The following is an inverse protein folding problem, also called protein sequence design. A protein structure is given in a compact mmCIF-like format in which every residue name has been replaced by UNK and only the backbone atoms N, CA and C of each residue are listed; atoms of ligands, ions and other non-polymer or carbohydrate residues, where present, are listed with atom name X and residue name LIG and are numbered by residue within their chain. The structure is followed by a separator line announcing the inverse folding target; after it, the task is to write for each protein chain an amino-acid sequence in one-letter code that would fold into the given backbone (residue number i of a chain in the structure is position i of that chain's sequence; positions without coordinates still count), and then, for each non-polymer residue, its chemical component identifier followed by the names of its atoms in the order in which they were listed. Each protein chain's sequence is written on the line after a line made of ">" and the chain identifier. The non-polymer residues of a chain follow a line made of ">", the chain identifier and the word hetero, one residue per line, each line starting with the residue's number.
data_IF_528281872943
#
_entry.id   IF_528281872943
#
_cell.length_a   1.000
_cell.length_b   1.000
_cell.length_c   1.000
_cell.angle_alpha   90.00
_cell.angle_beta   90.00
_cell.angle_gamma   90.00
#
_symmetry.space_group_name_H-M   'P 1'
#
loop_
_entity.id
_entity.type
_entity.pdbx_description
1 polymer ?
#
# COMPACT_ATOMS: atom_id res chain seq x y z
N UNK A 1 15.42 2.00 -28.11
CA UNK A 1 16.90 2.95 -26.71
C UNK A 1 15.79 3.07 -25.71
N UNK A 2 15.42 3.24 -24.98
CA UNK A 2 13.94 3.53 -24.35
C UNK A 2 15.09 3.10 -23.02
N UNK A 3 15.35 1.88 -22.94
CA UNK A 3 15.83 1.37 -21.54
C UNK A 3 16.59 1.71 -20.83
N UNK A 4 17.40 2.34 -21.09
CA UNK A 4 19.15 2.50 -20.60
C UNK A 4 18.96 3.93 -19.70
N UNK A 5 17.98 4.88 -20.06
CA UNK A 5 17.87 6.26 -19.45
C UNK A 5 17.12 6.15 -17.82
N UNK A 6 16.21 4.81 -17.46
CA UNK A 6 15.99 4.89 -16.63
C UNK A 6 16.55 4.44 -14.83
N UNK A 7 17.83 3.89 -15.43
CA UNK A 7 18.84 3.13 -14.57
C UNK A 7 19.50 4.12 -13.68
N UNK A 8 19.96 5.73 -14.53
CA UNK A 8 20.93 6.54 -13.98
C UNK A 8 19.79 7.68 -13.08
N UNK A 9 18.78 7.56 -12.96
CA UNK A 9 18.25 8.82 -12.20
C UNK A 9 17.24 7.73 -10.53
N UNK A 10 17.25 6.74 -10.62
CA UNK A 10 16.80 5.54 -9.49
C UNK A 10 18.12 5.89 -8.40
N UNK A 11 17.23 6.67 -6.92
CA UNK A 11 18.04 7.29 -5.99
C UNK A 11 18.56 6.33 -5.08
N UNK A 12 19.37 7.07 -4.61
CA UNK A 12 20.34 5.55 -3.80
C UNK A 12 19.79 5.54 -2.44
N UNK A 13 19.12 4.40 -2.13
CA UNK A 13 18.49 4.33 -1.22
C UNK A 13 18.94 4.85 0.80
N UNK A 14 18.25 5.58 1.44
CA UNK A 14 18.94 5.39 2.60
C UNK A 14 18.86 4.66 3.88
N UNK A 15 19.22 4.21 4.59
CA UNK A 15 18.91 3.74 5.94
C UNK A 15 17.32 3.70 6.56
N UNK A 16 16.90 2.06 6.09
CA UNK A 16 15.54 1.73 6.54
C UNK A 16 14.45 1.98 4.89
N UNK A 17 15.25 2.81 4.28
CA UNK A 17 14.49 2.67 2.89
C UNK A 17 14.06 1.17 2.18
N UNK A 18 12.89 0.80 1.65
CA UNK A 18 12.29 -0.33 0.78
C UNK A 18 12.45 0.16 -0.50
N UNK A 19 14.47 -0.81 -0.64
CA UNK A 19 14.23 -0.87 -1.97
C UNK A 19 13.29 -1.43 -3.04
N UNK A 20 12.63 -2.54 -2.65
CA UNK A 20 11.39 -3.28 -3.08
C UNK A 20 10.32 -3.66 -2.41
N UNK A 21 9.41 -3.67 -2.95
CA UNK A 21 8.11 -4.22 -2.87
C UNK A 21 7.41 -5.71 -3.67
N UNK A 22 7.30 -6.94 -3.19
CA UNK A 22 7.13 -7.99 -4.26
C UNK A 22 5.34 -7.77 -5.00
N UNK A 23 4.50 -6.90 -4.66
CA UNK A 23 3.45 -6.45 -5.41
C UNK A 23 3.51 -5.65 -6.26
N UNK A 24 4.37 -4.35 -6.05
CA UNK A 24 4.25 -3.17 -7.21
C UNK A 24 5.37 -2.74 -7.81
N UNK A 25 6.52 -3.53 -8.16
CA UNK A 25 7.23 -3.51 -8.72
C UNK A 25 8.20 -4.68 -8.85
N UNK A 26 8.69 -4.59 -10.53
CA UNK A 26 9.42 -5.30 -11.11
C UNK A 26 10.95 -4.36 -10.94
N UNK A 27 10.70 -2.96 -10.90
CA UNK A 27 11.51 -1.72 -10.89
C UNK A 27 11.43 -1.38 -9.16
N UNK A 28 12.77 -1.17 -8.57
CA UNK A 28 13.19 -0.87 -7.02
C UNK A 28 13.08 0.56 -7.09
N UNK A 29 12.13 0.95 -5.76
CA UNK A 29 12.44 2.20 -5.39
C UNK A 29 13.34 2.92 -5.55
N UNK A 30 14.66 2.91 -5.04
CA UNK A 30 15.89 2.96 -5.06
C UNK A 30 17.11 1.68 -5.26
N UNK A 31 18.30 2.23 -5.69
CA UNK A 31 19.27 1.50 -5.44
C UNK A 31 19.93 1.56 -4.22
N UNK A 32 20.61 0.38 -4.24
CA UNK A 32 21.45 0.06 -2.41
C UNK A 32 22.80 0.59 -2.98
N UNK A 33 23.36 0.91 -1.90
CA UNK A 33 24.78 1.85 -1.83
C UNK A 33 25.83 0.91 -2.24
N UNK A 34 26.05 -0.14 -2.02
CA UNK A 34 27.01 -1.29 -1.42
C UNK A 34 26.80 -2.19 -2.72
N UNK A 35 26.36 -2.24 -3.82
CA UNK A 35 26.09 -3.48 -4.56
C UNK A 35 27.10 -3.65 -5.53
N UNK A 36 28.43 -3.41 -4.48
CA UNK A 36 29.78 -3.65 -6.16
C UNK A 36 29.99 -5.33 -6.20
N UNK A 37 29.11 -5.65 -5.78
CA UNK A 37 28.99 -7.70 -5.79
C UNK A 37 27.39 -7.54 -6.96
N UNK A 38 26.58 -7.33 -7.12
CA UNK A 38 25.62 -7.48 -7.68
C UNK A 38 24.76 -6.30 -8.58
N UNK A 39 25.17 -5.17 -9.15
CA UNK A 39 24.85 -3.92 -10.39
C UNK A 39 23.53 -3.26 -9.60
N UNK A 40 23.60 -2.71 -8.92
CA UNK A 40 22.60 -1.54 -7.80
C UNK A 40 21.03 -2.58 -7.68
N UNK A 41 21.43 -3.67 -7.46
CA UNK A 41 19.94 -4.70 -7.22
C UNK A 41 19.88 -4.52 -5.81
N UNK A 42 18.52 -4.07 -5.54
CA UNK A 42 17.81 -4.73 -4.00
C UNK A 42 18.02 -6.11 -3.92
N UNK A 43 18.73 -6.64 -2.44
CA UNK A 43 19.30 -7.78 -1.90
C UNK A 43 17.57 -8.89 -1.43
N UNK A 44 17.75 -9.84 -2.14
CA UNK A 44 16.61 -10.88 -1.69
C UNK A 44 16.98 -11.54 -0.67
N UNK A 45 17.37 -11.53 0.14
CA UNK A 45 18.31 -12.87 1.29
C UNK A 45 17.03 -12.76 2.58
N UNK A 46 16.99 -13.47 2.99
CA UNK A 46 15.86 -13.09 4.56
C UNK A 46 16.08 -12.61 5.84
N UNK A 47 17.16 -12.09 5.62
CA UNK A 47 17.61 -11.15 6.70
C UNK A 47 17.31 -9.73 6.29
N UNK A 48 17.24 -9.46 5.01
CA UNK A 48 17.08 -8.24 4.34
C UNK A 48 15.39 -8.14 3.66
N UNK A 49 14.58 -9.33 4.03
CA UNK A 49 13.20 -9.12 3.76
C UNK A 49 12.61 -9.00 5.70
N UNK A 50 11.26 -8.87 4.86
CA UNK A 50 10.23 -8.78 5.96
C UNK A 50 8.96 -9.02 5.29
N UNK A 51 8.07 -10.07 5.62
CA UNK A 51 6.75 -10.29 5.06
C UNK A 51 5.86 -9.82 5.48
N UNK A 52 4.86 -9.49 5.40
CA UNK A 52 3.75 -8.67 6.50
C UNK A 52 2.68 -8.55 5.64
N UNK A 53 1.56 -9.43 6.15
CA UNK A 53 0.43 -9.79 5.34
C UNK A 53 0.56 -10.33 4.06
N UNK A 54 1.64 -10.76 3.40
CA UNK A 54 1.52 -11.93 2.47
C UNK A 54 2.58 -10.62 1.70
N UNK A 55 2.71 -9.33 2.03
CA UNK A 55 3.21 -8.46 1.01
C UNK A 55 5.07 -8.52 1.60
N UNK A 56 6.03 -8.47 0.39
CA UNK A 56 7.21 -8.70 1.02
C UNK A 56 8.24 -7.62 0.33
N UNK A 57 8.48 -6.77 2.01
CA UNK A 57 9.34 -5.76 1.76
C UNK A 57 10.58 -6.15 1.82
N UNK A 58 11.70 -5.41 0.96
CA UNK A 58 13.59 -5.78 0.80
C UNK A 58 14.04 -4.39 1.16
N UNK A 59 14.87 -4.74 1.69
CA UNK A 59 15.37 -3.36 1.97
C UNK A 59 17.64 -3.62 1.79
N UNK A 60 18.04 -2.94 1.76
CA UNK A 60 19.77 -2.55 1.20
C UNK A 60 20.12 -3.29 2.33
N UNK A 61 20.07 -3.23 4.07
CA UNK A 61 20.59 -3.92 4.98
C UNK A 61 19.43 -4.61 5.63
N UNK A 62 21.00 -5.75 6.52
CA UNK A 62 19.70 -6.45 6.95
C UNK A 62 18.59 -5.50 8.21
N UNK A 63 17.18 -6.03 8.31
CA UNK A 63 16.57 -4.98 8.95
C UNK A 63 16.71 -5.69 10.23
N UNK A 64 16.67 -4.70 11.14
CA UNK A 64 16.06 -4.32 13.02
C UNK A 64 15.03 -3.50 12.92
N UNK A 65 13.90 -4.30 13.13
CA UNK A 65 13.05 -3.44 13.80
C UNK A 65 12.46 -3.49 14.68
N UNK A 66 12.02 -2.40 15.42
CA UNK A 66 10.85 -2.44 16.77
C UNK A 66 9.36 -2.57 16.65
N UNK A 67 9.05 -3.31 17.39
CA UNK A 67 6.83 -3.38 17.28
C UNK A 67 6.78 -2.09 17.53
N UNK A 68 5.94 -1.48 16.72
CA UNK A 68 5.25 0.01 16.66
C UNK A 68 4.44 0.35 18.20
N UNK A 69 4.19 1.14 19.15
CA UNK A 69 3.34 1.59 19.73
C UNK A 69 2.23 1.78 18.81
N UNK A 70 0.89 1.56 19.58
CA UNK A 70 -0.57 2.33 18.91
C UNK A 70 -0.74 3.65 18.71
N UNK A 71 -0.50 3.93 17.10
CA UNK A 71 -0.58 5.66 17.08
C UNK A 71 0.74 5.73 16.26
N UNK A 72 1.54 5.15 16.34
CA UNK A 72 3.06 5.37 15.85
C UNK A 72 2.70 4.88 14.36
N UNK A 73 3.41 6.01 13.40
CA UNK A 73 3.60 5.49 12.09
C UNK A 73 5.06 4.38 11.49
N UNK A 74 4.11 3.42 11.02
CA UNK A 74 4.72 1.90 10.92
C UNK A 74 5.63 2.35 9.70
N UNK A 75 5.03 3.05 8.37
CA UNK A 75 6.22 3.36 7.45
C UNK A 75 5.44 4.33 7.07
N UNK A 76 6.43 5.38 5.49
CA UNK A 76 5.84 6.24 5.42
C UNK A 76 6.25 6.64 3.83
N UNK A 77 5.62 6.84 2.63
CA UNK A 77 5.83 7.37 1.48
C UNK A 77 6.30 8.43 1.21
N UNK A 78 7.42 9.00 0.20
CA UNK A 78 7.24 10.27 0.25
C UNK A 78 7.84 10.64 -1.21
N UNK A 79 6.81 11.04 -2.14
CA UNK A 79 7.37 10.52 -3.25
C UNK A 79 7.80 9.25 -3.95
N UNK A 80 8.85 9.31 -4.23
CA UNK A 80 9.05 7.76 -4.87
C UNK A 80 10.12 7.11 -3.40
N UNK A 81 10.37 8.02 -2.04
CA UNK A 81 10.73 7.35 -1.10
C UNK A 81 9.24 6.52 -0.70
N UNK A 82 10.55 5.34 0.51
CA UNK A 82 9.40 4.15 0.89
C UNK A 82 10.11 4.10 2.36
N UNK A 83 9.57 4.30 3.08
CA UNK A 83 10.72 4.59 4.71
C UNK A 83 10.09 3.46 5.59
N UNK A 84 10.71 2.49 5.95
CA UNK A 84 10.07 1.39 7.40
C UNK A 84 10.48 1.74 8.60
N UNK A 85 10.09 2.38 9.60
CA UNK A 85 10.08 2.95 10.65
C UNK A 85 9.97 1.56 12.14
N UNK A 86 8.63 0.73 11.76
CA UNK A 86 8.52 0.13 12.99
C UNK A 86 7.58 -0.74 12.01
N UNK A 87 7.63 -2.58 13.11
CA UNK A 87 6.83 -3.19 12.89
C UNK A 87 5.64 -3.44 13.39
N UNK A 88 4.25 -3.11 13.16
CA UNK A 88 2.74 -3.10 13.45
C UNK A 88 2.27 -4.63 13.82
N UNK A 89 2.30 -4.88 14.56
CA UNK A 89 1.11 -6.67 15.18
C UNK A 89 -0.24 -6.29 15.04
N UNK A 90 -0.87 -4.45 14.49
CA UNK A 90 -2.10 -4.93 14.53
C UNK A 90 -2.62 -4.68 12.80
N UNK A 91 -3.34 -3.19 12.66
CA UNK A 91 -3.77 -3.18 11.54
C UNK A 91 -2.83 -1.35 11.45
N UNK A 92 -2.43 -1.42 9.81
CA UNK A 92 -1.61 -0.29 9.26
C UNK A 92 -3.00 0.44 8.40
N UNK A 93 -2.70 1.68 9.20
CA UNK A 93 -4.14 2.79 8.52
C UNK A 93 -3.40 3.94 7.62
N UNK A 94 -3.60 3.56 6.25
CA UNK A 94 -3.33 4.80 5.51
C UNK A 94 -3.37 6.30 5.75
N UNK A 95 -2.65 7.15 5.66
CA UNK A 95 -3.52 8.81 5.80
C UNK A 95 -2.34 9.18 4.40
N UNK A 96 -3.72 10.01 3.63
CA UNK A 96 -2.98 10.48 2.87
C UNK A 96 -2.95 11.90 2.81
N UNK A 97 -1.38 12.79 2.46
CA UNK A 97 -1.52 13.74 2.81
C UNK A 97 -0.59 14.29 1.47
N UNK A 98 -1.35 15.61 0.50
CA UNK A 98 -1.16 16.06 -0.50
C UNK A 98 0.15 17.32 -0.04
N UNK A 99 1.38 17.05 -0.39
CA UNK A 99 1.91 18.75 0.29
C UNK A 99 2.34 19.37 -1.04
N UNK A 100 1.57 20.32 -1.29
CA UNK A 100 2.14 21.41 -2.95
C UNK A 100 3.78 21.49 -2.74
N UNK A 101 4.26 21.31 -3.48
CA UNK A 101 5.80 21.25 -3.98
C UNK A 101 5.63 23.06 -4.50
N UNK A 102 7.09 23.34 -4.08
CA UNK A 102 7.48 25.02 -5.12
C UNK A 102 7.71 24.94 -6.11
N UNK A 103 7.70 23.88 -6.64
CA UNK A 103 8.27 23.58 -8.39
C UNK A 103 6.51 22.90 -9.29
N UNK A 104 5.46 23.79 -9.11
CA UNK A 104 4.22 23.02 -9.60
C UNK A 104 3.97 21.67 -9.58
N UNK A 105 4.84 20.55 -8.75
CA UNK A 105 4.20 19.54 -8.55
C UNK A 105 3.63 19.03 -7.17
N UNK A 106 2.87 18.10 -6.89
CA UNK A 106 2.31 17.83 -5.97
C UNK A 106 2.93 16.61 -5.37
N UNK A 107 3.64 16.47 -4.24
CA UNK A 107 4.09 15.15 -3.54
C UNK A 107 3.03 14.57 -2.74
N UNK A 108 3.16 13.40 -3.46
CA UNK A 108 2.08 12.86 -2.42
C UNK A 108 2.21 11.96 -1.70
N UNK A 109 2.21 12.41 -0.01
CA UNK A 109 3.22 12.00 1.29
C UNK A 109 1.73 10.55 1.59
N UNK A 110 1.84 9.55 2.33
CA UNK A 110 1.45 8.64 2.59
C UNK A 110 1.91 8.19 3.51
N UNK A 111 1.19 8.37 4.89
CA UNK A 111 1.90 7.46 5.98
C UNK A 111 0.81 6.25 6.93
N UNK A 112 2.02 5.38 6.87
CA UNK A 112 0.45 4.20 7.64
C UNK A 112 0.76 3.73 9.00
N UNK A 113 -0.09 4.41 9.79
CA UNK A 113 -0.46 4.63 11.05
C UNK A 113 -0.26 3.34 11.77
N UNK A 114 0.12 2.93 13.09
CA UNK A 114 -0.27 1.46 13.70
C UNK A 114 -1.79 1.88 14.48
N UNK A 115 -2.90 1.02 14.12
CA UNK A 115 -3.78 1.49 14.59
C UNK A 115 -4.62 0.01 15.34
N UNK A 116 -5.20 -0.09 16.30
CA UNK A 116 -6.49 -1.18 16.35
C UNK A 116 -7.72 -1.55 15.43
N UNK A 117 -7.50 -2.39 14.53
CA UNK A 117 -8.33 -2.98 14.11
C UNK A 117 -9.96 -2.67 14.15
N UNK A 118 -10.15 -1.98 13.35
CA UNK A 118 -11.95 -1.15 13.39
C UNK A 118 -12.60 -2.70 13.06
N UNK A 119 -13.98 -2.97 13.76
CA UNK A 119 -14.54 -4.29 12.99
C UNK A 119 -15.73 -3.35 12.66
N UNK A 120 -16.26 -3.95 11.58
CA UNK A 120 -17.36 -3.39 11.00
C UNK A 120 -18.94 -3.63 11.47
N UNK A 121 -19.76 -3.25 11.29
CA UNK A 121 -21.49 -3.96 12.06
C UNK A 121 -21.40 -4.61 10.80
N UNK A 122 -22.47 -5.80 10.46
CA UNK A 122 -23.17 -5.90 9.57
C UNK A 122 -23.56 -5.31 8.55
N UNK A 123 -23.20 -5.74 7.42
CA UNK A 123 -23.95 -4.73 6.23
C UNK A 123 -23.39 -3.04 5.80
N UNK A 124 -22.19 -3.30 7.26
CA UNK A 124 -21.60 -2.07 6.39
C UNK A 124 -20.63 -1.75 5.58
N UNK A 125 -20.18 -0.93 5.12
CA UNK A 125 -18.73 -0.83 3.71
C UNK A 125 -17.37 -0.97 4.18
N UNK A 126 -16.99 -2.37 4.19
CA UNK A 126 -15.98 -2.80 4.54
C UNK A 126 -14.57 -2.19 3.65
N UNK A 127 -14.98 -2.21 2.36
CA UNK A 127 -13.76 -1.57 1.41
C UNK A 127 -14.21 -0.97 0.09
N UNK A 128 -13.85 0.28 -0.15
CA UNK A 128 -14.34 1.46 -1.34
C UNK A 128 -13.16 1.39 -2.60
N UNK A 129 -13.25 0.85 -3.45
CA UNK A 129 -12.48 0.71 -4.45
C UNK A 129 -12.79 2.34 -5.66
N UNK A 130 -11.95 3.35 -5.49
CA UNK A 130 -12.07 4.63 -5.67
C UNK A 130 -11.54 4.63 -7.87
N UNK A 131 -12.15 4.85 -8.41
CA UNK A 131 -11.89 4.33 -10.04
C UNK A 131 -11.96 6.08 -10.67
N UNK A 132 -10.79 6.30 -11.20
CA UNK A 132 -10.28 7.59 -11.72
C UNK A 132 -10.61 7.36 -13.00
N UNK A 133 -11.25 8.20 -14.31
CA UNK A 133 -11.34 8.00 -15.32
C UNK A 133 -10.73 9.13 -16.37
N UNK A 134 -9.51 9.47 -15.68
CA UNK A 134 -8.53 9.98 -16.48
C UNK A 134 -7.60 10.53 -15.95
N UNK A 135 -6.15 10.67 -16.80
CA UNK A 135 -5.56 10.19 -17.88
C UNK A 135 -4.70 9.18 -17.93
N UNK A 136 -4.55 8.87 -16.48
CA UNK A 136 -4.30 7.67 -16.19
C UNK A 136 -5.19 6.50 -14.54
N UNK A 137 -5.50 5.82 -14.73
CA UNK A 137 -6.54 4.66 -14.13
C UNK A 137 -5.32 5.06 -12.85
N UNK A 138 -6.23 5.65 -11.70
CA UNK A 138 -5.56 4.89 -10.19
C UNK A 138 -6.96 4.58 -9.56
N UNK A 139 -5.91 3.59 -9.34
CA UNK A 139 -7.03 2.26 -7.99
C UNK A 139 -6.42 2.44 -7.08
N UNK A 140 -7.24 3.04 -6.18
CA UNK A 140 -7.19 3.45 -4.11
C UNK A 140 -8.21 2.68 -3.79
N UNK A 141 -8.06 1.98 -2.91
CA UNK A 141 -8.86 1.42 -2.09
C UNK A 141 -8.24 1.41 -0.51
N UNK A 142 -9.76 2.29 -0.04
CA UNK A 142 -9.73 2.61 1.26
C UNK A 142 -10.51 1.41 1.69
N UNK A 143 -9.85 0.69 2.86
CA UNK A 143 -10.44 -0.32 3.67
C UNK A 143 -10.80 0.56 5.33
N UNK A 144 -11.99 0.29 5.57
CA UNK A 144 -13.01 1.01 6.47
C UNK A 144 -12.89 0.51 7.63
N UNK A 145 -12.53 -1.12 7.75
CA UNK A 145 -12.69 -1.58 8.73
C UNK A 145 -13.00 -3.37 8.40
N UNK A 146 -12.76 -4.27 9.47
CA UNK A 146 -12.60 -5.37 9.66
C UNK A 146 -14.10 -6.21 9.35
N UNK A 147 -14.65 -7.19 8.59
CA UNK A 147 -15.94 -7.56 8.92
C UNK A 147 -15.89 -9.13 9.91
N UNK A 148 -16.43 -8.46 10.75
CA UNK A 148 -17.09 -9.73 12.33
C UNK A 148 -16.87 -11.20 11.74
N UNK A 149 -17.24 -11.63 12.69
CA UNK A 149 -16.57 -13.50 12.29
C UNK A 149 -17.84 -14.09 11.70
N UNK A 150 -17.93 -14.54 10.42
CA UNK A 150 -18.60 -15.33 9.88
C UNK A 150 -19.55 -14.24 8.96
N UNK A 151 -18.92 -13.15 8.47
CA UNK A 151 -18.93 -11.79 7.59
C UNK A 151 -17.89 -11.99 6.42
N UNK A 152 -18.13 -11.50 5.37
CA UNK A 152 -17.15 -11.76 4.30
C UNK A 152 -17.05 -10.39 3.56
N UNK A 153 -15.99 -9.28 3.37
CA UNK A 153 -16.26 -8.30 2.60
C UNK A 153 -16.40 -9.05 1.01
N UNK A 154 -17.43 -8.85 0.46
CA UNK A 154 -18.04 -8.63 -0.68
C UNK A 154 -18.19 -7.74 -1.61
N UNK A 155 -17.93 -7.60 -2.76
CA UNK A 155 -18.21 -6.73 -4.18
C UNK A 155 -19.89 -7.24 -3.81
N UNK A 156 -20.57 -5.78 -3.54
CA UNK A 156 -21.96 -5.84 -4.06
C UNK A 156 -22.31 -5.29 -5.37
N UNK A 157 -21.54 -4.92 -6.28
CA UNK A 157 -21.71 -4.47 -7.49
C UNK A 157 -22.23 -2.84 -7.38
N UNK A 158 -22.44 -2.32 -5.90
CA UNK A 158 -23.10 -1.19 -5.87
C UNK A 158 -21.96 -0.22 -6.37
N UNK A 159 -21.97 1.31 -6.91
CA UNK A 159 -21.15 2.29 -7.25
C UNK A 159 -21.77 3.73 -6.77
N UNK A 160 -20.83 4.27 -6.41
CA UNK A 160 -21.63 6.18 -6.25
C UNK A 160 -20.54 6.98 -7.05
N UNK A 161 -21.77 7.33 -7.58
CA UNK A 161 -20.47 8.66 -8.49
C UNK A 161 -20.00 9.24 -7.56
N UNK A 162 -18.95 10.21 -7.66
CA UNK A 162 -18.10 11.19 -6.67
C UNK A 162 -19.05 12.58 -7.22
N UNK A 163 -18.71 13.40 -6.02
CA UNK A 163 -18.92 14.92 -6.96
C UNK A 163 -18.67 15.26 -7.96
N UNK A 164 -17.31 14.61 -8.39
CA UNK A 164 -16.58 15.26 -9.72
C UNK A 164 -16.95 13.72 -10.27
N UNK A 165 -17.29 14.34 -11.96
CA UNK A 165 -17.43 13.26 -12.82
C UNK A 165 -16.52 11.99 -13.21
N UNK A 166 -15.36 12.54 -12.95
CA UNK A 166 -14.19 11.87 -13.29
C UNK A 166 -13.84 10.12 -11.87
N UNK A 167 -14.79 10.29 -11.27
CA UNK A 167 -14.20 9.47 -10.03
C UNK A 167 -15.79 8.92 -9.69
N UNK A 168 -15.35 6.97 -10.28
CA UNK A 168 -16.78 6.20 -9.73
C UNK A 168 -16.19 5.32 -7.91
N UNK A 169 -16.98 5.22 -7.62
CA UNK A 169 -16.67 4.42 -6.32
C UNK A 169 -17.16 2.92 -6.08
N UNK A 170 -16.51 2.45 -6.53
CA UNK A 170 -17.07 0.74 -6.43
C UNK A 170 -17.43 0.22 -4.58
N UNK A 171 -18.33 -0.22 -4.07
CA UNK A 171 -18.24 -0.84 -2.45
C UNK A 171 -18.41 -2.17 -2.16
N UNK A 172 -18.14 -2.54 -1.47
CA UNK A 172 -17.57 -3.85 -0.50
C UNK A 172 -18.77 -3.63 0.73
N UNK A 173 -19.31 -4.76 0.93
CA UNK A 173 -19.99 -4.49 2.10
C UNK A 173 -19.75 -6.01 3.13
N UNK A 174 -19.66 -5.96 4.21
CA UNK A 174 -19.69 -7.18 5.31
C UNK A 174 -21.38 -8.06 4.86
N UNK A 175 -20.78 -8.36 4.05
CA UNK A 175 -22.48 -9.59 3.90
C UNK A 175 -22.26 -11.28 4.64
N UNK A 176 -23.07 -11.97 5.08
CA UNK A 176 -23.16 -13.26 5.76
C UNK A 176 -22.45 -14.17 4.54
N UNK A 177 -21.47 -15.49 5.12
CA UNK A 177 -20.80 -15.96 4.24
C UNK A 177 -21.93 -17.21 3.51
N UNK A 178 -23.02 -17.21 4.65
CA UNK A 178 -23.75 -18.28 3.48
C UNK A 178 -24.69 -18.11 2.79
N UNK A 179 -24.80 -16.40 2.77
CA UNK A 179 -25.59 -15.65 1.16
C UNK A 179 -24.37 -15.78 -0.10
N UNK A 180 -23.12 -15.86 0.31
CA UNK A 180 -22.65 -15.96 -0.81
C UNK A 180 -22.33 -16.83 -1.85
N UNK A 181 -22.90 -18.02 -1.46
CA UNK A 181 -23.18 -19.47 -1.85
C UNK A 181 -24.29 -19.10 -2.90
N UNK A 182 -25.41 -18.60 -2.48
CA UNK A 182 -26.44 -18.03 -3.68
C UNK A 182 -26.08 -17.36 -4.80
N UNK A 183 -25.22 -16.45 -4.49
CA UNK A 183 -25.34 -15.18 -5.74
C UNK A 183 -23.97 -15.71 -6.39
N UNK A 184 -23.10 -17.23 -6.31
CA UNK A 184 -22.17 -17.67 -7.34
C UNK A 184 -23.06 -18.75 -8.07
N UNK A 185 -23.80 -19.16 -7.75
CA UNK A 185 -24.91 -20.29 -8.19
C UNK A 185 -25.94 -19.51 -9.23
N UNK A 186 -25.91 -18.16 -9.90
CA UNK A 186 -26.52 -17.60 -10.84
C UNK A 186 -25.86 -17.11 -11.82
#
# INVERSE_FOLDING_TARGET
>A
MKNALQHLNTPICQENEICRISEYSHHGFCRCPNSSKHSGRCPFTPHNTLVYKGVTFTFCSPIKYRICKLGEIAWENIGFRSIFHCYCQYYIQGIFNWTATETHGRNRSTYYKCVLPKYCRPNAICKIKNVFSRPFFDVSFSGSCFCPKNYACTDTGETIEGRDSSLTRHLWRCLYEEENAILSAT
#
